data_IF_984220719894
#
_entry.id   IF_984220719894
#
_cell.length_a   1.000
_cell.length_b   1.000
_cell.length_c   1.000
_cell.angle_alpha   90.00
_cell.angle_beta   90.00
_cell.angle_gamma   90.00
#
_symmetry.space_group_name_H-M   'P 1'
#
loop_
_entity.id
_entity.type
_entity.pdbx_description
1 polymer ?
#
# COMPACT_ATOMS: atom_id res chain seq x y z
N UNK A 1 9.79 -17.85 0.89
CA UNK A 1 9.60 -18.00 1.67
C UNK A 1 8.02 -17.49 2.08
N UNK A 2 7.06 -18.85 2.01
CA UNK A 2 5.87 -18.86 1.55
C UNK A 2 5.21 -19.33 3.36
N UNK A 3 5.55 -18.46 4.06
CA UNK A 3 4.75 -18.74 5.43
C UNK A 3 3.91 -17.48 5.69
N UNK A 4 3.09 -17.47 6.49
CA UNK A 4 2.10 -16.55 6.87
C UNK A 4 2.51 -15.54 7.64
N UNK A 5 1.69 -14.29 6.64
CA UNK A 5 2.28 -12.68 7.24
C UNK A 5 2.64 -12.57 8.35
N UNK A 6 3.39 -11.50 8.79
CA UNK A 6 3.41 -11.08 10.51
C UNK A 6 2.44 -9.81 10.29
N UNK A 7 1.92 -8.90 9.32
CA UNK A 7 1.24 -8.24 9.13
C UNK A 7 -0.35 -8.65 9.36
N UNK A 8 -0.73 -7.75 10.27
CA UNK A 8 -1.97 -8.09 10.79
C UNK A 8 -3.29 -7.54 10.02
N UNK A 9 -2.94 -6.94 8.80
CA UNK A 9 -3.88 -6.97 7.66
C UNK A 9 -4.10 -7.62 6.88
N UNK A 10 -3.92 -8.59 6.73
CA UNK A 10 -3.16 -9.88 5.44
C UNK A 10 -2.71 -11.02 6.06
N UNK A 11 -2.78 -12.01 5.03
CA UNK A 11 -3.07 -13.69 5.90
C UNK A 11 -2.15 -13.72 5.15
N UNK A 12 -1.40 -13.28 3.78
CA UNK A 12 -0.19 -13.88 2.68
C UNK A 12 0.54 -13.07 2.16
N UNK A 13 1.85 -12.65 1.97
CA UNK A 13 2.47 -11.86 1.12
C UNK A 13 3.04 -12.44 -0.25
N UNK A 14 2.86 -11.86 -1.51
CA UNK A 14 3.30 -12.69 -2.50
C UNK A 14 3.83 -11.44 -3.36
N UNK A 15 5.34 -11.76 -3.19
CA UNK A 15 6.52 -10.81 -4.08
C UNK A 15 6.73 -11.01 -5.24
N UNK A 16 6.52 -11.39 -6.45
CA UNK A 16 6.50 -11.06 -7.59
C UNK A 16 7.82 -10.05 -8.14
N UNK A 17 7.70 -9.30 -7.67
CA UNK A 17 9.07 -7.91 -8.00
C UNK A 17 9.82 -8.03 -6.39
N UNK A 18 11.09 -7.65 -7.05
CA UNK A 18 11.57 -7.41 -5.70
C UNK A 18 12.84 -6.35 -6.24
N UNK A 19 13.18 -5.68 -5.24
CA UNK A 19 14.02 -4.20 -5.05
C UNK A 19 13.05 -3.33 -5.25
N UNK A 20 13.46 -1.83 -5.21
CA UNK A 20 12.62 -0.20 -5.02
C UNK A 20 14.30 0.70 -5.19
N UNK A 21 13.60 1.88 -5.07
CA UNK A 21 14.55 3.30 -4.67
C UNK A 21 13.79 3.45 -4.11
N UNK A 22 14.11 4.37 -2.79
CA UNK A 22 13.55 5.10 -1.84
C UNK A 22 12.73 6.51 -2.58
N UNK A 23 11.74 6.86 -2.81
CA UNK A 23 10.74 8.00 -3.16
C UNK A 23 10.18 9.08 -2.47
N UNK A 24 10.38 8.80 -0.66
CA UNK A 24 9.86 9.57 -0.09
C UNK A 24 10.57 9.56 1.48
N UNK A 25 10.09 10.30 2.36
CA UNK A 25 10.60 10.66 3.74
C UNK A 25 10.02 8.92 4.56
N UNK A 26 8.72 8.62 3.97
CA UNK A 26 8.44 7.04 4.48
C UNK A 26 9.68 5.83 3.93
N UNK A 27 10.12 6.10 3.11
CA UNK A 27 11.21 5.23 2.98
C UNK A 27 12.56 5.21 3.49
N UNK A 28 12.57 5.96 4.51
CA UNK A 28 14.07 6.67 4.86
C UNK A 28 14.68 5.41 6.22
N UNK A 29 13.67 4.97 6.42
CA UNK A 29 13.93 3.54 7.70
C UNK A 29 13.07 2.27 7.43
N UNK A 30 12.93 1.95 5.81
CA UNK A 30 11.98 1.17 5.50
C UNK A 30 12.64 -0.31 5.72
N UNK A 31 11.67 -1.05 5.94
CA UNK A 31 12.23 -2.36 6.56
C UNK A 31 12.47 -3.26 5.16
N UNK A 32 11.50 -3.28 4.50
CA UNK A 32 12.15 -4.09 3.57
C UNK A 32 13.75 -3.75 2.74
N UNK A 33 14.62 -3.05 2.82
CA UNK A 33 15.90 -2.85 2.60
C UNK A 33 16.70 -3.61 3.28
N UNK A 34 16.14 -3.78 4.72
CA UNK A 34 16.81 -5.26 5.80
C UNK A 34 16.77 -6.30 5.32
N UNK A 35 15.16 -6.43 5.20
CA UNK A 35 14.98 -7.71 4.95
C UNK A 35 15.44 -8.59 3.62
N UNK A 36 15.56 -7.15 2.12
CA UNK A 36 15.94 -7.81 0.92
C UNK A 36 17.49 -8.53 1.27
N UNK A 37 18.70 -6.99 2.27
CA UNK A 37 19.87 -7.44 2.49
C UNK A 37 19.56 -8.59 3.13
N UNK A 38 19.07 -9.40 4.31
CA UNK A 38 19.08 -10.48 5.03
C UNK A 38 18.80 -12.00 3.98
N UNK A 39 18.45 -11.23 3.35
CA UNK A 39 17.79 -12.48 2.07
C UNK A 39 18.63 -12.73 1.28
N UNK A 40 19.41 -11.72 0.77
CA UNK A 40 20.79 -12.12 0.13
C UNK A 40 22.01 -12.65 0.90
N UNK A 41 22.05 -12.53 1.69
CA UNK A 41 23.10 -12.77 2.92
C UNK A 41 22.71 -14.39 3.30
N UNK A 42 21.24 -14.58 3.43
CA UNK A 42 20.75 -16.33 2.97
C UNK A 42 21.03 -17.26 1.78
N UNK A 43 21.70 -16.38 1.02
CA UNK A 43 21.33 -16.71 -0.04
C UNK A 43 20.07 -17.13 -1.59
N UNK A 44 19.22 -16.36 -0.93
CA UNK A 44 18.05 -16.64 -1.80
C UNK A 44 18.29 -15.62 -3.46
N UNK A 45 18.65 -16.43 -4.47
CA UNK A 45 19.10 -15.53 -5.45
C UNK A 45 18.49 -14.25 -6.04
N UNK A 46 16.84 -14.65 -5.67
CA UNK A 46 16.13 -12.97 -6.52
C UNK A 46 16.31 -11.96 -6.02
N UNK A 47 17.34 -11.94 -4.00
CA UNK A 47 17.57 -10.77 -3.38
C UNK A 47 19.15 -10.24 -3.79
N UNK A 48 19.70 -11.14 -4.62
CA UNK A 48 21.71 -10.72 -4.75
C UNK A 48 21.61 -9.69 -5.73
N UNK A 49 22.49 -8.56 -5.03
CA UNK A 49 22.45 -7.64 -5.61
C UNK A 49 21.69 -6.47 -5.74
N UNK A 50 20.68 -6.55 -5.08
CA UNK A 50 19.63 -5.73 -4.83
C UNK A 50 19.59 -4.20 -3.67
N UNK A 51 21.02 -4.88 -2.56
CA UNK A 51 21.12 -3.90 -1.69
C UNK A 51 22.88 -3.59 -1.52
N UNK A 52 22.91 -2.52 -1.32
CA UNK A 52 24.37 -1.94 -0.97
C UNK A 52 24.44 -1.35 0.49
N UNK A 53 26.33 -1.97 1.03
CA UNK A 53 26.05 -0.73 2.09
C UNK A 53 26.54 0.65 1.62
N UNK A 54 25.64 1.68 2.33
CA UNK A 54 26.01 2.54 2.12
C UNK A 54 25.59 3.19 3.67
N UNK A 55 26.76 4.47 3.59
CA UNK A 55 26.86 4.87 5.03
C UNK A 55 26.60 3.79 6.03
N UNK A 56 27.06 2.59 6.40
CA UNK A 56 27.26 1.45 7.41
C UNK A 56 26.16 0.83 7.42
N UNK A 57 25.25 1.54 6.49
CA UNK A 57 23.81 0.52 6.42
C UNK A 57 23.24 0.22 5.29
N UNK A 58 22.45 -1.22 5.09
CA UNK A 58 21.90 -1.38 3.45
C UNK A 58 21.45 -0.55 3.22
N UNK A 59 21.56 -0.53 1.94
CA UNK A 59 20.37 1.01 0.88
C UNK A 59 20.41 -0.22 -0.54
N UNK A 60 18.93 0.26 -0.66
CA UNK A 60 18.68 -0.31 -2.22
C UNK A 60 19.81 0.13 -3.21
N UNK A 61 19.94 -0.68 -4.38
CA UNK A 61 21.00 -0.31 -5.12
C UNK A 61 19.71 0.55 -5.90
N UNK A 62 18.45 0.20 -6.28
CA UNK A 62 17.91 1.04 -7.34
C UNK A 62 17.43 -0.15 -8.49
N UNK A 63 18.40 -1.18 -8.54
CA UNK A 63 17.79 -2.35 -9.20
C UNK A 63 16.35 -3.05 -8.95
N UNK A 64 15.61 -3.05 -9.71
CA UNK A 64 14.63 -3.62 -9.75
C UNK A 64 13.84 -5.00 -10.99
N UNK A 65 13.76 -5.85 -10.29
CA UNK A 65 13.25 -6.87 -11.14
C UNK A 65 12.18 -7.92 -11.26
N UNK A 66 11.59 -8.32 -11.91
CA UNK A 66 10.23 -9.52 -12.03
C UNK A 66 11.15 -10.67 -11.87
N UNK A 67 10.25 -11.66 -10.85
CA UNK A 67 10.77 -13.12 -10.58
C UNK A 67 9.75 -13.90 -11.18
N UNK A 68 10.26 -14.31 -12.58
CA UNK A 68 9.02 -14.57 -13.36
C UNK A 68 8.03 -16.31 -12.35
N UNK A 69 9.49 -17.23 -12.17
CA UNK A 69 8.77 -18.13 -10.99
C UNK A 69 8.46 -17.96 -9.93
N UNK A 70 7.56 -16.83 -9.77
CA UNK A 70 7.06 -16.37 -8.74
C UNK A 70 5.91 -15.51 -9.08
N UNK A 71 5.38 -15.78 -10.33
CA UNK A 71 3.75 -14.82 -10.48
C UNK A 71 3.27 -15.73 -10.84
N UNK A 72 2.93 -17.47 -11.09
CA UNK A 72 2.11 -17.97 -10.93
C UNK A 72 1.42 -18.75 -9.31
N UNK A 73 2.03 -18.14 -8.52
CA UNK A 73 2.16 -18.81 -6.87
C UNK A 73 0.57 -18.72 -5.95
N UNK A 74 -0.13 -16.90 -6.35
CA UNK A 74 -1.32 -17.24 -6.60
C UNK A 74 -2.53 -18.04 -6.91
N UNK A 75 -2.50 -18.82 -7.84
CA UNK A 75 -2.37 -19.60 -8.93
C UNK A 75 -3.35 -21.06 -8.34
N UNK A 76 -1.71 -22.00 -7.85
CA UNK A 76 -1.72 -23.05 -6.74
C UNK A 76 -2.28 -22.76 -5.26
N UNK A 77 -2.62 -21.64 -4.74
CA UNK A 77 -3.24 -21.68 -3.56
C UNK A 77 -4.87 -21.77 -3.83
N UNK A 78 -5.13 -22.84 -2.95
CA UNK A 78 -6.36 -23.49 -3.06
C UNK A 78 -7.48 -22.66 -2.14
N UNK A 79 -7.05 -22.20 -1.07
CA UNK A 79 -8.64 -21.87 -0.17
C UNK A 79 -7.61 -20.07 -0.23
N UNK A 80 -8.83 -19.83 -0.51
CA UNK A 80 -9.14 -18.01 -0.48
C UNK A 80 -8.19 -17.40 0.96
N UNK A 81 -7.56 -16.47 0.53
CA UNK A 81 -6.53 -15.54 1.08
C UNK A 81 -6.74 -14.54 0.93
N UNK A 82 -6.40 -13.09 2.08
CA UNK A 82 -6.43 -11.99 1.55
C UNK A 82 -4.53 -12.09 1.62
N UNK A 83 -4.27 -11.62 0.68
CA UNK A 83 -2.68 -11.69 -0.09
C UNK A 83 -2.12 -10.24 -0.32
N UNK A 84 -1.17 -9.79 0.27
CA UNK A 84 -0.23 -8.12 0.25
C UNK A 84 0.81 -8.48 -0.66
N UNK A 85 0.27 -8.05 -2.09
CA UNK A 85 1.39 -7.61 -3.88
C UNK A 85 1.86 -6.95 -2.87
N UNK A 86 3.80 -7.18 -3.22
CA UNK A 86 4.67 -6.55 -3.09
C UNK A 86 4.77 -6.54 -1.55
N UNK A 87 5.35 -6.77 -0.76
CA UNK A 87 5.41 -6.72 0.56
C UNK A 87 7.26 -5.60 0.87
N UNK A 88 8.13 -6.28 -0.18
CA UNK A 88 9.28 -5.50 -0.20
C UNK A 88 9.60 -4.89 -1.35
N UNK A 89 8.87 -4.26 -2.55
CA UNK A 89 8.84 -3.73 -3.36
C UNK A 89 7.62 -2.99 -3.68
N UNK A 90 7.55 -2.16 -4.95
CA UNK A 90 6.74 -1.56 -5.56
C UNK A 90 6.22 -1.81 -6.67
N UNK A 91 5.09 -2.19 -6.86
CA UNK A 91 4.66 -2.75 -8.26
C UNK A 91 4.44 -1.80 -9.39
N UNK A 92 4.43 -0.69 -9.20
CA UNK A 92 4.86 0.40 -10.37
C UNK A 92 5.93 1.22 -10.09
N UNK A 93 7.04 0.39 -9.80
CA UNK A 93 8.38 1.24 -9.56
C UNK A 93 8.66 1.69 -11.48
N UNK A 94 9.35 2.67 -11.78
CA UNK A 94 9.73 3.38 -12.85
C UNK A 94 10.64 2.47 -13.86
N UNK A 95 11.44 1.27 -13.05
CA UNK A 95 12.54 0.42 -13.74
C UNK A 95 11.48 -0.95 -14.27
N UNK A 96 10.47 -0.65 -13.97
CA UNK A 96 9.47 -2.29 -14.33
C UNK A 96 9.27 -1.60 -15.65
N UNK A 97 8.86 -2.88 -16.33
CA UNK A 97 8.17 -2.53 -18.43
C UNK A 97 6.57 -2.75 -17.35
N UNK A 98 5.65 -1.62 -17.97
CA UNK A 98 4.15 -1.86 -18.19
C UNK A 98 3.87 -3.20 -18.10
N UNK A 99 4.10 -4.14 -19.81
CA UNK A 99 4.27 -5.47 -19.44
C UNK A 99 4.15 -6.13 -18.08
N UNK A 100 5.43 -6.31 -17.42
CA UNK A 100 5.40 -6.76 -16.36
C UNK A 100 4.63 -6.76 -15.46
N UNK A 101 4.13 -5.23 -15.35
CA UNK A 101 3.38 -5.22 -14.28
C UNK A 101 1.60 -6.07 -14.50
N UNK A 102 1.49 -5.73 -16.17
CA UNK A 102 0.21 -6.65 -16.58
C UNK A 102 0.27 -8.40 -16.55
N UNK A 103 1.69 -8.54 -16.80
CA UNK A 103 2.01 -10.38 -15.97
C UNK A 103 1.05 -10.11 -14.52
N UNK A 104 1.71 -9.31 -13.61
CA UNK A 104 1.29 -9.76 -12.56
C UNK A 104 -0.13 -9.18 -12.18
N UNK A 105 -0.93 -8.43 -12.97
CA UNK A 105 -2.27 -7.98 -12.82
C UNK A 105 -2.74 -9.04 -13.53
N UNK A 106 -2.82 -10.01 -14.54
CA UNK A 106 -3.25 -10.76 -14.95
C UNK A 106 -3.57 -12.10 -14.01
N UNK A 107 -2.31 -12.39 -13.35
CA UNK A 107 -2.57 -12.88 -12.01
C UNK A 107 -3.60 -13.26 -11.26
N UNK A 108 -3.71 -11.82 -10.94
CA UNK A 108 -4.83 -10.90 -9.68
C UNK A 108 -5.91 -11.63 -10.39
N UNK A 109 -5.95 -10.67 -11.96
CA UNK A 109 -7.45 -10.92 -12.17
C UNK A 109 -8.16 -12.51 -12.40
N UNK A 110 -7.07 -13.60 -12.93
CA UNK A 110 -7.24 -14.92 -12.72
C UNK A 110 -7.56 -15.48 -11.56
N UNK A 111 -7.34 -15.05 -10.51
CA UNK A 111 -7.08 -16.06 -8.75
C UNK A 111 -7.89 -15.00 -8.79
N UNK A 112 -9.15 -15.20 -8.82
CA UNK A 112 -10.16 -14.34 -8.10
C UNK A 112 -10.97 -14.92 -7.06
N UNK A 113 -10.33 -15.98 -6.62
CA UNK A 113 -10.88 -16.34 -5.02
C UNK A 113 -10.41 -16.12 -4.05
N UNK A 114 -9.18 -15.28 -4.66
CA UNK A 114 -8.47 -14.54 -3.69
C UNK A 114 -8.69 -13.14 -3.15
N UNK A 115 -8.37 -11.98 -2.24
CA UNK A 115 -8.37 -10.75 -2.09
C UNK A 115 -7.03 -10.00 -2.65
N UNK A 116 -6.52 -9.55 -3.45
CA UNK A 116 -5.20 -8.74 -3.24
C UNK A 116 -5.35 -7.43 -2.90
N UNK A 117 -4.46 -6.96 -2.25
CA UNK A 117 -4.19 -5.63 -1.66
C UNK A 117 -2.88 -4.91 -2.08
N UNK A 118 -2.98 -4.20 -2.98
CA UNK A 118 -2.15 -3.61 -4.25
C UNK A 118 -1.51 -2.52 -3.35
N UNK A 119 -0.32 -2.27 -2.53
CA UNK A 119 -0.11 -0.76 -1.91
C UNK A 119 1.41 -0.12 -3.34
N UNK A 120 1.13 1.09 -3.48
CA UNK A 120 2.47 1.66 -3.82
C UNK A 120 2.71 3.24 -2.78
N UNK A 121 3.58 4.04 -4.30
CA UNK A 121 4.14 5.30 -3.70
C UNK A 121 4.10 5.68 -4.82
N UNK A 122 4.03 5.73 -5.82
CA UNK A 122 3.89 5.52 -7.57
C UNK A 122 2.96 5.59 -7.67
N UNK A 123 1.75 6.53 -7.07
CA UNK A 123 0.35 6.47 -7.24
C UNK A 123 0.11 6.81 -9.02
N UNK A 124 0.62 7.93 -9.40
CA UNK A 124 0.49 8.57 -10.23
C UNK A 124 0.43 7.39 -11.39
N UNK A 125 1.53 6.30 -11.76
CA UNK A 125 1.81 5.43 -12.50
C UNK A 125 1.08 4.16 -12.33
N UNK A 126 0.00 4.15 -11.11
CA UNK A 126 -0.59 3.54 -11.06
C UNK A 126 -1.87 4.11 -11.61
N UNK A 127 -2.42 4.70 -11.37
CA UNK A 127 -3.62 5.47 -11.90
C UNK A 127 -3.63 5.90 -13.74
N UNK A 128 -2.55 5.60 -14.23
CA UNK A 128 -2.42 6.07 -15.41
C UNK A 128 -2.78 4.68 -16.03
N UNK A 129 -2.02 3.66 -15.38
CA UNK A 129 -2.25 2.24 -15.63
C UNK A 129 -3.49 1.51 -15.52
N UNK A 130 -4.54 1.91 -14.46
CA UNK A 130 -5.66 1.41 -13.87
C UNK A 130 -6.73 2.51 -15.16
N UNK A 131 -5.97 3.59 -15.49
CA UNK A 131 -6.90 4.09 -16.52
C UNK A 131 -6.81 3.74 -18.00
N UNK A 132 -5.74 2.80 -18.08
CA UNK A 132 -5.39 2.41 -19.60
C UNK A 132 -5.41 0.84 -19.94
N UNK A 133 -3.99 0.49 -19.95
CA UNK A 133 -3.87 -0.65 -19.89
C UNK A 133 -4.15 -2.08 -18.81
N UNK A 134 -4.19 -1.68 -17.21
CA UNK A 134 -5.17 -2.36 -16.44
C UNK A 134 -6.41 -1.90 -16.39
N UNK A 135 -7.65 -1.33 -17.45
CA UNK A 135 -8.76 -1.31 -16.92
C UNK A 135 -9.57 -2.71 -17.31
N UNK A 136 -8.70 -3.63 -17.93
CA UNK A 136 -9.59 -5.37 -18.23
C UNK A 136 -9.46 -5.34 -16.24
N UNK A 137 -8.95 -5.44 -15.19
CA UNK A 137 -8.77 -5.54 -13.94
C UNK A 137 -9.10 -4.80 -12.83
N UNK A 138 -9.08 -3.15 -13.14
CA UNK A 138 -9.03 -1.89 -12.29
C UNK A 138 -10.07 -2.31 -11.46
N UNK A 139 -11.29 -2.76 -12.23
CA UNK A 139 -12.52 -2.91 -11.86
C UNK A 139 -12.74 -4.35 -10.70
N UNK A 140 -12.22 -4.75 -10.93
CA UNK A 140 -12.37 -6.31 -9.87
C UNK A 140 -12.46 -6.10 -8.52
N UNK A 141 -13.40 -6.66 -8.22
CA UNK A 141 -13.89 -6.19 -6.61
C UNK A 141 -12.93 -6.78 -5.87
N UNK A 142 -12.25 -7.82 -5.83
CA UNK A 142 -11.22 -8.72 -5.16
C UNK A 142 -9.69 -8.14 -5.44
N UNK A 143 -9.48 -6.97 -6.05
CA UNK A 143 -7.80 -6.02 -6.37
C UNK A 143 -7.95 -5.34 -5.45
N UNK A 144 -7.85 -4.66 -4.46
CA UNK A 144 -7.92 -3.30 -3.55
C UNK A 144 -6.43 -2.64 -3.93
N UNK A 145 -6.85 -1.56 -4.96
CA UNK A 145 -5.62 -0.46 -5.29
C UNK A 145 -6.03 0.14 -4.09
N UNK A 146 -4.29 0.67 -3.78
CA UNK A 146 -3.94 1.63 -2.66
C UNK A 146 -2.73 2.35 -2.73
N UNK A 147 -2.57 3.67 -2.02
CA UNK A 147 -1.40 4.29 -1.94
C UNK A 147 -0.89 4.56 -0.44
N UNK A 148 0.04 4.65 -0.19
CA UNK A 148 0.76 4.86 1.15
C UNK A 148 0.61 6.30 1.21
N UNK A 149 0.36 7.09 2.34
CA UNK A 149 0.13 8.53 2.84
C UNK A 149 0.90 8.64 3.73
N UNK A 150 2.26 9.32 3.69
CA UNK A 150 3.26 9.22 4.78
C UNK A 150 3.10 10.78 5.83
N UNK A 151 3.00 11.35 5.17
CA UNK A 151 2.95 13.20 5.59
C UNK A 151 1.92 13.70 4.39
N UNK A 152 1.57 15.28 4.36
CA UNK A 152 0.95 15.83 4.26
C UNK A 152 1.34 16.31 2.52
N UNK A 153 2.68 16.67 2.35
CA UNK A 153 3.36 17.15 1.22
C UNK A 153 3.25 16.29 -0.39
N UNK A 154 3.69 14.94 0.02
CA UNK A 154 3.54 13.93 -0.80
C UNK A 154 2.53 12.78 -0.66
N UNK A 155 1.97 12.72 0.50
CA UNK A 155 0.61 11.85 0.69
C UNK A 155 -0.33 12.38 0.15
N UNK A 156 -1.03 13.41 0.39
CA UNK A 156 -2.37 13.74 0.18
C UNK A 156 -2.64 14.28 -1.42
N UNK A 157 -1.81 14.31 -2.20
CA UNK A 157 -1.61 14.09 -3.63
C UNK A 157 -2.06 13.01 -3.94
N UNK A 158 -1.58 11.95 -3.09
CA UNK A 158 -1.72 10.51 -3.68
C UNK A 158 -3.04 10.04 -3.54
N UNK A 159 -3.94 10.74 -2.37
CA UNK A 159 -5.18 10.42 -2.53
C UNK A 159 -6.26 11.06 -3.48
N UNK A 160 -5.70 12.30 -4.09
CA UNK A 160 -6.31 12.80 -4.87
C UNK A 160 -5.89 11.66 -6.20
N UNK A 161 -4.65 11.53 -6.38
CA UNK A 161 -4.95 10.69 -7.48
C UNK A 161 -5.47 8.79 -7.67
N UNK A 162 -5.09 8.30 -6.72
CA UNK A 162 -5.91 7.38 -6.28
C UNK A 162 -7.39 7.26 -6.66
N UNK A 163 -7.97 8.68 -6.38
CA UNK A 163 -9.45 9.36 -6.19
C UNK A 163 -9.28 8.82 -7.96
N UNK A 164 -8.50 9.85 -8.60
CA UNK A 164 -9.23 9.92 -10.01
C UNK A 164 -8.41 8.50 -10.78
N UNK A 165 -8.19 7.22 -10.14
CA UNK A 165 -7.84 5.28 -11.22
C UNK A 165 -9.52 5.34 -11.10
N UNK A 166 -9.62 4.35 -11.57
CA UNK A 166 -10.74 3.96 -11.98
C UNK A 166 -10.67 2.44 -11.49
N UNK A 167 -10.29 2.21 -10.27
CA UNK A 167 -10.54 1.34 -9.31
C UNK A 167 -11.78 0.96 -8.50
N UNK A 168 -12.19 -0.30 -8.18
CA UNK A 168 -13.76 -0.44 -7.59
C UNK A 168 -13.02 -0.41 -6.70
N UNK A 169 -12.35 -0.84 -5.68
CA UNK A 169 -11.72 -0.98 -4.27
C UNK A 169 -10.59 0.10 -4.27
N UNK A 170 -10.36 1.19 -3.14
CA UNK A 170 -9.54 2.09 -3.31
C UNK A 170 -9.02 1.99 -1.47
N UNK A 171 -7.71 1.86 -1.43
CA UNK A 171 -7.48 1.76 -0.07
C UNK A 171 -6.60 2.84 0.77
N UNK A 172 -6.07 3.26 2.15
CA UNK A 172 -5.13 3.78 1.75
C UNK A 172 -4.49 3.30 3.06
N UNK A 173 -3.01 3.38 2.78
CA UNK A 173 -2.06 3.10 4.38
C UNK A 173 -1.47 3.90 4.47
N UNK A 174 -1.76 4.62 5.34
CA UNK A 174 -1.31 6.32 6.28
C UNK A 174 -0.29 5.91 7.34
N UNK A 175 0.81 5.18 6.23
CA UNK A 175 1.83 4.30 7.11
C UNK A 175 3.12 4.88 6.39
N UNK A 176 4.45 4.80 6.68
CA UNK A 176 4.37 5.39 8.22
C UNK A 176 3.29 6.95 8.58
N UNK A 177 2.95 7.19 9.38
CA UNK A 177 1.97 8.31 9.64
C UNK A 177 3.71 9.12 10.53
N UNK A 178 3.63 10.24 9.75
CA UNK A 178 4.93 11.27 10.25
C UNK A 178 4.55 12.50 10.78
N UNK A 179 3.54 12.82 10.48
CA UNK A 179 2.93 13.95 10.92
C UNK A 179 1.56 14.30 11.12
N UNK A 180 0.98 15.57 11.47
CA UNK A 180 -0.87 15.27 11.15
C UNK A 180 -1.13 15.41 9.81
N UNK A 181 -2.19 14.98 9.10
CA UNK A 181 -2.43 15.03 8.34
C UNK A 181 -3.59 16.15 7.50
N UNK A 182 -3.91 16.96 8.48
CA UNK A 182 -4.91 17.55 8.19
C UNK A 182 -6.39 16.51 8.09
N UNK A 183 -7.09 17.42 6.87
CA UNK A 183 -8.15 17.09 6.96
C UNK A 183 -7.95 16.13 5.35
N UNK A 184 -8.52 15.44 5.46
CA UNK A 184 -8.37 13.58 4.78
C UNK A 184 -9.88 14.02 3.70
N UNK A 185 -9.59 13.87 2.76
CA UNK A 185 -10.70 13.86 1.53
C UNK A 185 -10.79 11.82 1.34
N UNK A 186 -11.54 11.80 2.00
CA UNK A 186 -12.00 10.22 1.75
C UNK A 186 -12.91 9.39 1.04
N UNK A 187 -13.77 10.57 0.12
CA UNK A 187 -14.69 10.41 -1.38
C UNK A 187 -14.29 9.28 -1.96
N UNK A 188 -14.77 7.93 -2.04
CA UNK A 188 -14.15 7.24 -3.23
C UNK A 188 -13.01 6.25 -2.10
N UNK A 189 -13.01 6.05 -0.87
CA UNK A 189 -11.96 5.53 -0.54
C UNK A 189 -13.06 4.24 0.42
N UNK A 190 -12.49 3.14 0.02
CA UNK A 190 -13.40 2.13 1.05
C UNK A 190 -12.27 1.70 2.30
N UNK A 191 -11.22 2.34 2.60
CA UNK A 191 -10.58 1.49 3.74
C UNK A 191 -8.97 2.54 3.97
N UNK A 192 -9.18 2.57 5.36
CA UNK A 192 -7.87 3.41 5.85
C UNK A 192 -6.95 2.76 6.90
N UNK A 193 -5.61 2.48 6.85
CA UNK A 193 -4.73 1.67 7.67
C UNK A 193 -4.12 2.77 8.24
N UNK A 194 -3.82 2.74 9.34
CA UNK A 194 -3.17 3.86 10.37
C UNK A 194 -2.20 2.81 11.01
N UNK A 195 -0.84 4.00 11.26
CA UNK A 195 0.19 2.84 11.97
C UNK A 195 1.49 3.96 12.09
N UNK A 196 2.46 3.67 13.27
CA UNK A 196 3.53 4.09 13.41
C UNK A 196 4.66 2.76 12.75
N UNK A 197 6.06 3.98 12.42
CA UNK A 197 7.12 2.97 12.23
C UNK A 197 7.49 1.46 13.50
N UNK A 198 7.96 0.69 12.65
CA UNK A 198 8.67 -0.18 13.71
C UNK A 198 10.35 -0.40 13.37
N UNK A 199 11.06 -0.49 14.21
CA UNK A 199 12.35 -0.73 14.22
C UNK A 199 13.26 0.36 15.39
N UNK A 200 14.34 0.28 15.47
CA UNK A 200 15.50 0.89 15.99
C UNK A 200 15.28 2.34 15.91
N UNK A 201 14.83 2.91 14.87
CA UNK A 201 14.93 4.27 14.49
C UNK A 201 13.73 4.82 14.13
N UNK A 202 12.48 3.95 14.65
CA UNK A 202 11.27 5.07 14.21
C UNK A 202 11.53 6.06 14.80
N UNK A 203 10.84 6.87 14.26
CA UNK A 203 10.02 8.47 14.52
C UNK A 203 8.89 8.34 15.31
N UNK A 204 8.53 9.49 16.12
CA UNK A 204 8.15 9.67 16.75
C UNK A 204 6.50 9.52 16.33
N UNK A 205 5.64 8.62 16.93
CA UNK A 205 4.11 8.70 16.50
C UNK A 205 3.08 9.51 17.27
N UNK A 206 2.72 10.45 16.83
CA UNK A 206 1.44 11.28 17.91
C UNK A 206 0.29 10.37 17.92
N UNK A 207 -0.26 10.19 18.73
CA UNK A 207 -1.15 9.40 18.94
C UNK A 207 -2.48 10.24 18.77
N UNK A 208 -2.56 11.49 18.91
CA UNK A 208 -3.27 12.85 18.42
C UNK A 208 -3.50 12.78 17.01
N UNK A 209 -2.68 12.38 16.09
CA UNK A 209 -2.39 12.15 14.43
C UNK A 209 -3.41 11.04 14.14
N UNK A 210 -2.78 9.92 15.07
CA UNK A 210 -3.87 8.59 14.96
C UNK A 210 -5.78 8.81 15.21
N UNK A 211 -5.39 9.64 16.33
CA UNK A 211 -6.87 10.23 16.82
C UNK A 211 -7.51 11.33 15.60
N UNK A 212 -7.19 11.71 15.30
CA UNK A 212 -7.46 12.76 13.98
C UNK A 212 -8.65 11.88 12.66
N UNK A 213 -7.42 11.05 12.68
CA UNK A 213 -7.69 10.33 10.95
C UNK A 213 -8.72 9.17 11.42
N UNK A 214 -9.17 8.51 12.67
CA UNK A 214 -10.04 7.65 12.94
C UNK A 214 -11.01 8.26 13.05
N UNK A 215 -10.97 9.39 13.61
CA UNK A 215 -12.98 10.66 13.83
C UNK A 215 -12.95 10.72 12.01
N UNK A 216 -11.77 11.23 11.35
CA UNK A 216 -12.31 11.79 10.05
C UNK A 216 -12.95 9.90 9.06
N UNK A 217 -11.90 9.26 9.80
CA UNK A 217 -12.46 7.89 8.81
C UNK A 217 -14.18 7.78 9.65
N UNK A 218 -14.66 7.98 11.17
CA UNK A 218 -15.99 7.72 11.78
C UNK A 218 -17.02 8.63 10.83
N UNK A 219 -16.14 9.60 10.88
CA UNK A 219 -17.56 11.01 9.91
C UNK A 219 -17.62 11.18 8.54
N UNK A 220 -16.80 10.00 8.17
CA UNK A 220 -16.86 9.91 6.58
C UNK A 220 -17.54 8.72 6.17
N UNK A 221 -17.81 7.77 7.26
CA UNK A 221 -18.29 6.37 7.18
C UNK A 221 -17.13 5.57 6.46
N UNK A 222 -16.07 5.83 6.40
CA UNK A 222 -15.29 4.48 6.13
C UNK A 222 -13.99 3.97 7.11
N UNK A 223 -14.30 2.58 7.17
CA UNK A 223 -13.97 1.96 7.68
C UNK A 223 -12.05 1.95 8.06
N UNK A 224 -12.05 2.13 9.22
CA UNK A 224 -10.15 2.25 10.03
C UNK A 224 -9.97 0.90 10.50
N UNK A 225 -8.51 0.88 10.34
CA UNK A 225 -8.06 -0.47 10.69
C UNK A 225 -6.71 0.53 11.29
N UNK A 226 -6.39 0.51 12.39
CA UNK A 226 -5.21 0.60 13.56
C UNK A 226 -4.38 -0.08 13.67
N UNK A 227 -3.51 -0.13 13.07
CA UNK A 227 -2.34 -1.34 12.93
C UNK A 227 -1.49 -1.61 14.02
N UNK A 228 -0.84 -0.55 14.40
CA UNK A 228 0.05 -0.62 15.62
C UNK A 228 0.35 0.80 15.98
N UNK A 229 0.34 1.41 16.74
CA UNK A 229 1.10 2.96 17.29
C UNK A 229 2.68 2.71 17.28
N UNK A 230 3.37 1.84 16.56
CA UNK A 230 4.61 1.87 16.04
C UNK A 230 5.57 2.04 17.84
N UNK A 231 7.06 1.31 17.22
CA UNK A 231 8.51 1.34 18.31
C UNK A 231 8.16 2.86 19.09
N UNK A 232 7.81 3.89 19.02
CA UNK A 232 7.98 5.18 19.74
C UNK A 232 6.70 5.88 19.42
N UNK A 233 5.12 5.16 19.93
CA UNK A 233 3.99 5.84 20.49
C UNK A 233 4.53 7.52 21.53
N UNK A 234 4.20 8.70 20.71
CA UNK A 234 4.04 9.67 22.07
C UNK A 234 2.47 9.89 21.96
N UNK A 235 2.05 10.94 23.16
CA UNK A 235 1.31 11.49 23.35
C UNK A 235 1.29 12.88 24.08
N UNK A 236 0.99 13.99 23.46
CA UNK A 236 1.58 15.31 23.92
C UNK A 236 3.14 15.75 23.95
N UNK A 237 3.96 14.83 23.42
CA UNK A 237 5.20 14.73 23.67
C UNK A 237 6.03 14.05 24.03
N UNK A 238 4.73 12.79 25.56
CA UNK A 238 5.40 12.15 26.30
C UNK A 238 5.89 10.90 25.56
N UNK A 239 6.51 9.86 25.81
CA UNK A 239 6.41 9.02 25.01
C UNK A 239 5.68 7.95 26.31
N UNK A 240 4.72 7.27 25.40
CA UNK A 240 4.26 6.05 25.52
C UNK A 240 4.96 4.91 25.94
N UNK A 241 5.50 3.98 27.21
CA UNK A 241 5.97 3.00 27.74
C UNK A 241 4.79 1.57 27.07
N UNK A 242 4.87 0.93 26.01
CA UNK A 242 4.39 -0.45 25.69
C UNK A 242 5.33 -1.70 25.71
N UNK A 243 4.82 -2.66 25.96
CA UNK A 243 5.74 -4.16 25.98
C UNK A 243 6.32 -4.70 24.70
N UNK A 244 5.15 -4.30 24.06
CA UNK A 244 5.09 -5.16 22.38
C UNK A 244 5.83 -3.77 21.80
N UNK A 245 7.05 -4.30 21.46
CA UNK A 245 7.98 -3.93 20.88
C UNK A 245 7.27 -2.75 19.50
N UNK A 246 6.35 -3.20 18.52
CA UNK A 246 5.98 -2.33 17.53
C UNK A 246 5.04 -2.03 17.58
N UNK A 247 4.35 -1.88 19.14
CA UNK A 247 2.94 -1.12 19.55
C UNK A 247 1.94 -1.88 18.58
N UNK A 248 1.66 -3.07 18.82
CA UNK A 248 1.12 -3.88 17.88
C UNK A 248 0.12 -4.80 18.03
N UNK A 249 -0.10 -4.72 20.07
CA UNK A 249 -1.06 -5.27 20.88
C UNK A 249 -1.83 -4.38 20.93
N UNK A 250 -3.44 -4.04 20.67
CA UNK A 250 -4.61 -3.93 20.86
C UNK A 250 -4.65 -3.03 22.79
N UNK A 251 -4.16 -4.19 23.53
CA UNK A 251 -4.72 -4.41 24.79
C UNK A 251 -3.96 -3.07 25.41
N UNK A 252 -3.14 -3.05 24.90
CA UNK A 252 -1.92 -1.67 25.75
C UNK A 252 -2.68 -0.53 25.35
N UNK A 253 -3.00 -0.34 23.83
CA UNK A 253 -3.76 1.14 23.69
C UNK A 253 -4.62 1.69 24.39
N UNK A 254 -4.78 2.64 24.16
CA UNK A 254 -5.81 4.03 24.47
C UNK A 254 -7.32 2.87 23.67
N UNK A 255 -8.35 3.06 24.63
CA UNK A 255 -9.30 2.30 23.70
C UNK A 255 -10.19 2.67 22.80
N UNK A 256 -9.76 4.54 22.29
CA UNK A 256 -10.39 5.00 21.81
C UNK A 256 -9.27 4.60 19.84
N UNK A 257 -8.56 4.37 20.66
CA UNK A 257 -7.41 3.43 19.09
C UNK A 257 -7.37 2.32 19.09
N UNK A 258 -8.69 1.52 19.84
CA UNK A 258 -8.79 -0.24 19.43
C UNK A 258 -9.61 -0.22 17.90
N UNK A 259 -9.45 0.22 17.10
CA UNK A 259 -10.23 0.55 16.14
C UNK A 259 -9.05 0.11 14.97
N UNK A 260 -10.20 -1.85 14.68
CA UNK A 260 -9.80 -2.87 13.86
C UNK A 260 -10.59 -2.99 12.74
N UNK A 261 -11.14 -2.26 11.89
CA UNK A 261 -12.58 -2.76 10.89
C UNK A 261 -11.90 -3.27 9.69
N UNK A 262 -12.44 -3.67 8.53
CA UNK A 262 -12.26 -4.34 7.30
C UNK A 262 -13.34 -3.57 6.80
N UNK A 263 -12.72 -3.50 5.30
CA UNK A 263 -14.28 -3.04 4.22
C UNK A 263 -15.09 -3.90 4.16
N UNK A 264 -14.94 -5.51 4.07
CA UNK A 264 -15.88 -6.34 4.08
C UNK A 264 -16.68 -6.61 5.12
N UNK A 265 -16.39 -5.67 6.61
CA UNK A 265 -16.96 -6.17 7.99
C UNK A 265 -16.81 -7.59 8.58
N UNK A 266 -15.49 -8.01 7.78
CA UNK A 266 -14.62 -9.33 8.62
C UNK A 266 -14.10 -8.47 9.73
N UNK A 267 -14.13 -10.01 10.65
CA UNK A 267 -13.05 -9.51 12.37
C UNK A 267 -11.67 -9.55 11.99
N UNK A 268 -10.96 -9.03 12.54
CA UNK A 268 -9.49 -8.99 12.98
C UNK A 268 -9.45 -10.41 13.08
N UNK A 269 -8.57 -11.77 12.56
CA UNK A 269 -8.34 -13.01 12.82
C UNK A 269 -7.11 -13.09 13.49
N UNK A 270 -7.81 -13.32 15.07
CA UNK A 270 -6.63 -13.91 15.91
C UNK A 270 -5.38 -15.08 15.85
N UNK A 271 -4.04 -14.87 16.08
CA UNK A 271 -3.13 -15.91 16.40
C UNK A 271 -3.65 -17.04 16.18
N UNK A 272 -4.99 -17.19 17.42
CA UNK A 272 -5.29 -18.82 17.71
C UNK A 272 -6.96 -19.29 17.07
N UNK A 273 -7.77 -17.98 16.23
CA UNK A 273 -8.60 -18.95 15.01
C UNK A 273 -7.72 -19.25 13.82
N UNK A 274 -6.31 -18.85 14.17
CA UNK A 274 -5.45 -18.88 12.40
C UNK A 274 -5.24 -20.39 12.78
N UNK A 275 -5.39 -21.05 13.40
CA UNK A 275 -4.78 -22.32 13.90
C UNK A 275 -5.73 -23.09 13.47
N UNK A 276 -7.13 -22.74 13.90
CA UNK A 276 -8.68 -24.15 14.11
C UNK A 276 -9.08 -24.10 13.01
N UNK A 277 -8.67 -22.81 11.57
CA UNK A 277 -9.59 -22.68 10.21
C UNK A 277 -9.43 -24.03 9.37
N UNK A 278 -8.98 -25.53 9.97
CA UNK A 278 -8.76 -26.73 8.67
C UNK A 278 -9.98 -27.17 8.53
N UNK A 279 -11.02 -26.67 9.23
CA UNK A 279 -12.47 -27.36 9.16
C UNK A 279 -13.52 -26.24 9.15
N UNK A 280 -14.26 -25.68 7.83
CA UNK A 280 -15.48 -25.69 7.82
C UNK A 280 -15.47 -25.46 6.66
N UNK A 281 -16.28 -26.29 5.67
CA UNK A 281 -16.42 -26.03 4.27
C UNK A 281 -17.66 -24.76 4.13
N UNK A 282 -17.28 -24.26 2.45
CA UNK A 282 -17.93 -23.64 1.76
C UNK A 282 -19.09 -23.18 2.33
N UNK A 283 -19.49 -21.51 2.21
CA UNK A 283 -20.04 -20.72 1.92
C UNK A 283 -19.72 -19.70 1.06
N UNK A 284 -20.33 -19.85 -0.05
CA UNK A 284 -20.13 -18.56 -1.23
C UNK A 284 -20.56 -17.14 0.03
N UNK A 285 -19.24 -16.03 0.02
CA UNK A 285 -19.82 -14.82 0.70
C UNK A 285 -19.41 -13.84 -0.43
N UNK A 286 -21.15 -13.73 -0.65
CA UNK A 286 -21.45 -12.40 -1.35
C UNK A 286 -21.05 -11.30 -0.82
N UNK A 287 -20.28 -10.58 -0.39
CA UNK A 287 -20.23 -9.14 -0.14
C UNK A 287 -21.04 -8.27 0.07
N UNK A 288 -21.35 -7.58 1.34
CA UNK A 288 -22.29 -6.58 1.25
C UNK A 288 -21.63 -5.17 0.78
N UNK A 289 -20.35 -5.34 -0.28
CA UNK A 289 -20.38 -3.90 -1.00
C UNK A 289 -21.51 -3.49 -1.85
N UNK A 290 -22.54 -3.95 -2.19
CA UNK A 290 -23.15 -3.48 -2.85
C UNK A 290 -23.93 -2.35 -2.10
N UNK A 291 -24.01 -2.19 -0.80
CA UNK A 291 -25.02 -1.08 0.04
C UNK A 291 -23.99 0.24 -0.16
N UNK A 292 -22.92 0.49 -0.70
CA UNK A 292 -21.47 1.85 -0.22
C UNK A 292 -22.22 2.20 -1.49
N UNK A 293 -23.20 2.41 -2.44
CA UNK A 293 -23.71 3.15 -2.97
C UNK A 293 -23.78 4.46 -2.61
N UNK A 294 -22.82 5.02 -2.72
CA UNK A 294 -23.01 7.07 -2.53
C UNK A 294 -23.88 7.38 -3.87
N UNK A 295 -24.77 7.98 -2.96
CA UNK A 295 -25.99 9.02 -3.83
C UNK A 295 -25.44 9.97 -5.00
N UNK A 296 -24.47 9.76 -5.70
CA UNK A 296 -23.99 11.00 -6.22
C UNK A 296 -24.08 10.17 -7.75
N UNK A 297 -24.58 11.14 -8.89
CA UNK A 297 -25.05 10.75 -10.19
C UNK A 297 -24.23 10.00 -11.12
N UNK A 298 -23.64 9.05 -11.46
CA UNK A 298 -23.14 8.17 -11.76
C UNK A 298 -22.25 9.43 -13.40
N UNK A 299 -23.21 9.90 -14.07
CA UNK A 299 -22.86 10.78 -15.31
C UNK A 299 -21.88 11.75 -14.76
N UNK A 300 -22.55 12.82 -14.02
CA UNK A 300 -21.64 13.99 -12.83
C UNK A 300 -20.23 13.21 -12.77
N UNK A 301 -19.98 12.03 -11.93
CA UNK A 301 -18.82 11.84 -11.06
C UNK A 301 -17.81 11.15 -12.50
N UNK A 302 -18.26 10.78 -13.82
CA UNK A 302 -17.33 10.36 -14.73
C UNK A 302 -17.19 11.60 -15.58
N UNK A 303 -18.16 12.44 -15.89
CA UNK A 303 -17.54 14.05 -16.30
C UNK A 303 -16.68 14.60 -15.07
N UNK A 304 -16.37 14.62 -14.21
CA UNK A 304 -15.61 14.83 -13.02
C UNK A 304 -14.24 14.64 -13.41
N UNK A 305 -14.80 13.22 -13.58
CA UNK A 305 -13.16 12.33 -13.14
C UNK A 305 -12.56 12.22 -15.12
N UNK A 306 -13.24 12.49 -15.96
CA UNK A 306 -13.01 12.70 -17.06
C UNK A 306 -12.21 14.20 -17.63
N UNK A 307 -12.80 15.36 -16.51
CA UNK A 307 -11.93 16.82 -16.57
C UNK A 307 -11.10 16.78 -15.86
N UNK A 308 -11.03 15.66 -14.79
CA UNK A 308 -9.52 15.73 -14.18
C UNK A 308 -8.17 14.96 -14.73
N UNK A 309 -8.62 14.01 -15.35
CA UNK A 309 -7.80 12.84 -16.31
C UNK A 309 -7.58 14.04 -17.07
N UNK A 310 -8.24 14.40 -18.34
CA UNK A 310 -7.63 15.91 -18.83
C UNK A 310 -6.21 16.33 -18.60
N UNK A 311 -6.76 17.23 -17.58
CA UNK A 311 -6.25 18.23 -16.87
C UNK A 311 -5.29 17.68 -16.42
N UNK A 312 -4.74 16.21 -15.89
CA UNK A 312 -3.49 15.48 -14.98
C UNK A 312 -2.95 14.89 -16.45
N UNK A 313 -3.34 14.46 -17.53
CA UNK A 313 -2.45 14.36 -18.94
C UNK A 313 -2.10 15.23 -19.44
N UNK A 314 -2.73 16.99 -19.37
CA UNK A 314 -2.30 17.54 -19.29
C UNK A 314 -0.87 18.61 -18.96
N UNK A 315 -0.67 17.91 -17.44
CA UNK A 315 0.23 18.20 -16.97
C UNK A 315 1.25 17.42 -16.84
N UNK A 316 1.16 16.55 -17.18
CA UNK A 316 2.19 15.20 -17.49
C UNK A 316 2.61 15.53 -18.64
N UNK A 317 2.55 15.33 -19.51
CA UNK A 317 2.79 16.27 -21.17
C UNK A 317 3.69 17.42 -20.77
N UNK A 318 3.45 18.60 -20.11
CA UNK A 318 4.25 19.16 -19.69
C UNK A 318 5.89 19.30 -18.93
N UNK A 319 5.33 18.26 -17.81
CA UNK A 319 6.34 18.01 -17.05
C UNK A 319 7.21 17.04 -17.23
N UNK A 320 6.77 15.59 -18.96
CA UNK A 320 7.53 15.59 -19.39
C UNK A 320 8.71 15.82 -20.21
N UNK A 321 7.61 17.04 -20.96
CA UNK A 321 8.36 17.83 -21.69
C UNK A 321 9.51 18.51 -21.43
N UNK A 322 9.34 18.98 -19.96
CA UNK A 322 10.62 20.31 -18.77
C UNK A 322 11.57 19.37 -18.51
N UNK A 323 11.51 17.86 -18.28
CA UNK A 323 12.31 16.98 -17.73
C UNK A 323 13.24 16.54 -18.75
N UNK A 324 12.68 16.28 -20.10
CA UNK A 324 13.58 16.12 -21.22
C UNK A 324 14.53 17.60 -21.76
N UNK A 325 13.98 18.77 -21.25
CA UNK A 325 14.81 19.70 -21.87
C UNK A 325 15.52 20.02 -20.61
N UNK A 326 15.12 19.83 -19.47
CA UNK A 326 16.61 19.74 -18.38
C UNK A 326 17.62 18.36 -19.15
N UNK A 327 17.25 17.60 -19.39
CA UNK A 327 18.14 16.58 -19.90
C UNK A 327 19.18 16.43 -21.26
N UNK A 328 18.31 17.57 -21.88
CA UNK A 328 18.98 18.22 -22.90
C UNK A 328 20.44 19.07 -22.32
N UNK A 329 19.42 20.41 -21.82
CA UNK A 329 20.77 21.13 -21.26
C UNK A 329 21.83 20.53 -20.50
N UNK A 330 21.68 19.43 -19.83
CA UNK A 330 22.34 18.97 -18.84
C UNK A 330 24.04 18.43 -20.04
N UNK A 331 23.25 17.48 -20.48
CA UNK A 331 24.75 17.04 -22.05
C UNK A 331 25.07 18.22 -22.81
N UNK A 332 24.52 19.18 -22.74
CA UNK A 332 25.17 20.13 -23.71
C UNK A 332 26.01 21.41 -23.18
N UNK A 333 26.26 20.86 -21.88
CA UNK A 333 27.33 21.31 -20.27
C UNK A 333 27.98 20.98 -20.11
N UNK A 334 28.34 19.84 -21.23
CA UNK A 334 29.35 18.75 -20.56
C UNK A 334 29.98 18.40 -21.87
N UNK A 335 29.88 19.43 -22.57
CA UNK A 335 31.16 19.39 -24.16
C UNK A 335 31.84 20.30 -24.71
#
# INVERSE_FOLDING_TARGET
>A
MSGKSKIEWTEQTWNPVVGCTKCSKGCDDCYAIRQAFRCAAMGIPQYQGLTVIQGGRPNWTGEVRLVEHKLDEPLHWRKPRTVFVNSMSDLFHEHLSDGDIIKVAEVMHKASWHTFQVLTKRHERMADLLNSQLQFCARDTHIWWGVSVENCKVGLPRIDHLRLADAAVRFLSVEPLLEDMGNLNLEGIHWVIVGGESGPRARDFDLGWARSIVRQCREQRVPCFVKQLGTRPVEDAIPIKLSDYKGGNPAEWPSDLRVREFPDGSEPQTRKDRAVATHRSGKQITPKLKSIRSQQDPTLAAQRRNAALKAWATRRAQARADAENKNGQMKKGQK
#
